data_IF_892870534140
#
_entry.id   IF_892870534140
#
_cell.length_a   1.000
_cell.length_b   1.000
_cell.length_c   1.000
_cell.angle_alpha   90.00
_cell.angle_beta   90.00
_cell.angle_gamma   90.00
#
_symmetry.space_group_name_H-M   'P 1'
#
loop_
_entity.id
_entity.type
_entity.pdbx_description
1 polymer ?
#
# COMPACT_ATOMS: atom_id res chain seq x y z
N UNK A 1 1.51 -9.40 4.76
CA UNK A 1 2.29 -8.87 3.10
C UNK A 1 2.66 -10.27 2.59
N UNK A 2 3.96 -11.29 3.04
CA UNK A 2 3.75 -12.21 2.38
C UNK A 2 2.59 -13.13 2.18
N UNK A 3 2.09 -13.67 2.80
CA UNK A 3 0.95 -14.70 3.40
C UNK A 3 0.01 -13.77 1.76
N UNK A 4 -0.15 -12.63 2.16
CA UNK A 4 -1.55 -12.37 0.80
C UNK A 4 -0.69 -12.38 -0.49
N UNK A 5 0.72 -12.29 -0.82
CA UNK A 5 1.31 -12.97 -2.07
C UNK A 5 1.10 -14.04 -2.44
N UNK A 6 1.41 -15.12 -1.17
CA UNK A 6 1.32 -16.55 -1.49
C UNK A 6 -0.07 -16.94 -1.87
N UNK A 7 -0.90 -16.34 -0.95
CA UNK A 7 -2.63 -16.26 -1.43
C UNK A 7 -2.74 -15.73 -2.78
N UNK A 8 -2.40 -14.66 -3.27
CA UNK A 8 -2.17 -14.36 -4.46
C UNK A 8 -2.16 -15.40 -5.68
N UNK A 9 -0.85 -15.87 -5.16
CA UNK A 9 0.32 -16.64 -6.06
C UNK A 9 -0.68 -18.18 -6.38
N UNK A 10 -1.64 -18.76 -4.77
CA UNK A 10 -2.05 -20.21 -4.66
C UNK A 10 -3.48 -20.04 -5.41
N UNK A 11 -3.92 -18.67 -5.91
CA UNK A 11 -5.15 -18.27 -6.22
C UNK A 11 -6.10 -18.60 -4.89
N UNK A 12 -6.16 -18.52 -3.86
CA UNK A 12 -7.04 -18.42 -2.65
C UNK A 12 -7.63 -16.95 -2.57
N UNK A 13 -6.49 -15.89 -3.08
CA UNK A 13 -7.08 -14.53 -3.17
C UNK A 13 -6.75 -13.76 -4.35
N UNK A 14 -7.76 -13.40 -4.48
CA UNK A 14 -7.39 -12.17 -5.96
C UNK A 14 -7.10 -10.53 -5.71
N UNK A 15 -5.83 -10.47 -5.51
CA UNK A 15 -5.84 -8.94 -5.25
C UNK A 15 -5.33 -8.23 -6.67
N UNK A 16 -6.32 -7.02 -6.27
CA UNK A 16 -6.11 -5.66 -7.41
C UNK A 16 -5.24 -4.59 -7.27
N UNK A 17 -5.19 -4.17 -8.46
CA UNK A 17 -4.46 -2.60 -7.77
C UNK A 17 -5.15 -1.59 -8.87
N UNK A 18 -5.15 -0.18 -8.77
CA UNK A 18 -5.72 0.19 -9.50
C UNK A 18 -4.89 1.24 -10.14
N UNK A 19 -5.45 1.64 -11.85
CA UNK A 19 -4.16 1.67 -12.88
C UNK A 19 -3.57 3.06 -12.17
N UNK A 20 -4.14 3.87 -11.99
CA UNK A 20 -3.56 4.81 -11.17
C UNK A 20 -2.08 4.74 -10.10
N UNK A 21 -2.41 3.62 -9.12
CA UNK A 21 -1.66 3.19 -7.97
C UNK A 21 -0.17 2.39 -9.19
N UNK A 22 -0.17 1.96 -10.15
CA UNK A 22 0.59 1.32 -11.00
C UNK A 22 1.26 2.02 -11.54
N UNK A 23 0.53 3.47 -12.09
CA UNK A 23 0.99 4.40 -12.98
C UNK A 23 2.21 5.24 -11.89
N UNK A 24 1.79 5.31 -10.50
CA UNK A 24 2.65 6.42 -9.76
C UNK A 24 4.08 5.24 -9.18
N UNK A 25 3.39 3.93 -8.99
CA UNK A 25 4.72 3.20 -8.86
C UNK A 25 5.84 3.00 -9.53
N UNK A 26 5.64 2.76 -10.81
CA UNK A 26 6.34 2.83 -11.82
C UNK A 26 6.97 4.32 -11.85
N UNK A 27 6.60 5.42 -12.06
CA UNK A 27 7.18 6.54 -11.82
C UNK A 27 8.21 7.04 -10.84
N UNK A 28 7.77 6.30 -9.54
CA UNK A 28 8.46 6.60 -8.22
C UNK A 28 9.79 5.21 -7.80
N UNK A 29 9.17 4.12 -8.78
CA UNK A 29 10.02 3.03 -8.17
C UNK A 29 11.40 3.41 -8.12
N UNK A 30 12.04 3.73 -9.64
CA UNK A 30 13.94 3.97 -9.72
C UNK A 30 14.41 4.89 -8.46
N UNK A 31 13.86 6.16 -8.65
CA UNK A 31 13.91 7.18 -7.54
C UNK A 31 13.82 6.39 -6.01
N UNK A 32 12.86 5.67 -5.29
CA UNK A 32 12.77 5.48 -4.41
C UNK A 32 14.11 4.42 -4.34
N UNK A 33 14.26 3.00 -4.73
CA UNK A 33 15.66 2.49 -4.89
C UNK A 33 16.99 3.37 -4.71
N UNK A 34 17.26 4.32 -5.73
CA UNK A 34 18.31 5.03 -5.27
C UNK A 34 18.51 5.65 -4.26
N UNK A 35 16.96 6.04 -3.52
CA UNK A 35 17.19 7.22 -2.42
C UNK A 35 17.84 6.21 -1.12
N UNK A 36 16.70 4.72 -1.13
CA UNK A 36 17.22 3.50 -0.01
C UNK A 36 18.38 3.05 -0.34
N UNK A 37 18.87 3.11 -1.31
CA UNK A 37 20.39 2.55 -1.84
C UNK A 37 21.24 3.67 -0.62
N UNK A 38 20.86 4.54 -1.11
CA UNK A 38 21.93 5.79 -1.14
C UNK A 38 21.92 5.89 0.63
N UNK A 39 20.47 5.78 1.20
CA UNK A 39 20.74 5.44 2.95
C UNK A 39 21.57 4.33 3.41
N UNK A 40 20.87 3.24 2.84
CA UNK A 40 22.04 2.11 3.10
C UNK A 40 23.17 2.38 3.29
N UNK A 41 23.99 3.09 1.85
CA UNK A 41 25.49 3.18 2.53
C UNK A 41 25.55 4.34 3.20
N UNK A 42 25.00 5.21 3.63
CA UNK A 42 25.25 6.40 4.31
C UNK A 42 25.03 5.46 6.11
N UNK A 43 24.20 4.65 6.58
CA UNK A 43 24.13 3.65 7.52
C UNK A 43 25.47 2.90 7.93
N UNK A 44 26.01 2.08 6.59
CA UNK A 44 26.86 1.43 6.23
C UNK A 44 28.33 2.01 6.70
N UNK A 45 28.22 3.15 6.45
CA UNK A 45 29.51 4.07 6.82
C UNK A 45 29.33 4.40 8.32
N UNK A 46 28.26 4.88 8.66
CA UNK A 46 28.28 5.04 10.03
C UNK A 46 28.84 4.07 10.80
N UNK A 47 28.17 2.91 10.83
CA UNK A 47 28.83 1.39 11.58
C UNK A 47 30.13 1.45 11.35
N UNK A 48 30.39 1.57 10.23
CA UNK A 48 32.11 1.21 9.78
C UNK A 48 32.72 2.19 10.78
N UNK A 49 32.31 3.75 11.36
CA UNK A 49 32.89 4.57 12.12
C UNK A 49 33.11 4.47 13.62
N UNK A 50 31.73 3.47 13.90
CA UNK A 50 31.49 2.76 14.84
C UNK A 50 32.51 2.07 15.13
N UNK A 51 32.44 0.96 14.35
CA UNK A 51 33.54 -0.24 14.99
C UNK A 51 34.96 0.38 14.83
N UNK A 52 35.72 1.51 14.33
CA UNK A 52 36.66 2.09 14.73
C UNK A 52 36.80 2.61 15.84
N UNK A 53 36.21 3.29 16.26
CA UNK A 53 36.13 4.23 17.38
C UNK A 53 35.91 2.89 18.48
N UNK A 54 35.08 2.10 17.97
CA UNK A 54 35.08 0.78 19.29
C UNK A 54 36.59 0.21 19.88
N UNK A 55 36.70 0.07 18.13
CA UNK A 55 38.31 -0.39 18.64
C UNK A 55 39.03 0.13 19.69
N UNK A 56 39.42 1.32 19.10
CA UNK A 56 40.53 2.33 20.19
C UNK A 56 39.89 2.18 21.27
N UNK A 57 39.05 1.90 21.67
CA UNK A 57 38.62 1.01 23.34
C UNK A 57 38.84 -0.05 23.79
N UNK A 58 39.53 -0.95 23.01
CA UNK A 58 39.48 -2.21 23.61
C UNK A 58 38.14 -3.27 23.38
N UNK A 59 37.24 -2.67 22.83
CA UNK A 59 36.12 -3.78 22.72
C UNK A 59 36.37 -5.04 21.45
N UNK A 60 35.44 -5.93 21.97
CA UNK A 60 35.94 -7.47 21.13
C UNK A 60 35.08 -7.43 20.44
N UNK A 61 34.51 -6.88 19.40
CA UNK A 61 33.39 -6.79 18.29
C UNK A 61 33.32 -5.85 17.48
N UNK A 62 32.90 -6.53 16.33
CA UNK A 62 32.63 -5.90 15.07
C UNK A 62 31.07 -6.07 14.63
N UNK A 63 30.46 -4.82 14.65
CA UNK A 63 29.27 -5.16 14.24
C UNK A 63 29.11 -5.08 12.51
N UNK A 64 28.33 -6.01 11.79
CA UNK A 64 28.62 -6.58 10.81
C UNK A 64 27.22 -6.75 10.40
N UNK A 65 27.47 -6.03 9.21
CA UNK A 65 25.28 -5.24 8.34
C UNK A 65 26.05 -5.97 7.00
N UNK A 66 26.91 -6.67 6.52
CA UNK A 66 27.32 -6.89 5.48
C UNK A 66 26.00 -7.50 4.47
N UNK A 67 25.00 -8.52 5.24
CA UNK A 67 23.77 -9.08 4.63
C UNK A 67 23.32 -8.02 4.38
N UNK A 68 22.86 -6.88 4.13
CA UNK A 68 21.92 -6.12 3.91
C UNK A 68 22.35 -5.17 2.86
N UNK A 69 23.71 -5.42 1.78
CA UNK A 69 24.28 -4.75 1.10
C UNK A 69 23.19 -4.65 -0.12
N UNK A 70 22.73 -5.68 -0.39
CA UNK A 70 21.76 -6.11 -1.90
C UNK A 70 20.55 -6.27 -1.86
N UNK A 71 19.78 -5.79 -0.25
CA UNK A 71 18.55 -5.72 0.64
C UNK A 71 17.12 -4.95 -0.56
N UNK A 72 17.85 -3.34 -0.89
CA UNK A 72 17.39 -2.88 -1.91
C UNK A 72 17.08 -3.84 -3.19
N UNK A 73 17.63 -4.64 -4.08
CA UNK A 73 17.47 -5.31 -4.81
C UNK A 73 16.79 -6.58 -4.62
N UNK A 74 16.71 -6.97 -3.89
CA UNK A 74 16.02 -8.16 -3.17
C UNK A 74 14.62 -7.41 -2.61
N UNK A 75 14.51 -6.84 -1.91
CA UNK A 75 13.07 -5.64 -1.60
C UNK A 75 12.32 -5.59 -3.44
N UNK A 76 13.20 -5.53 -4.14
CA UNK A 76 12.51 -4.74 -5.68
C UNK A 76 12.30 -6.06 -6.79
N UNK A 77 12.61 -7.11 -5.83
CA UNK A 77 12.53 -8.31 -6.87
C UNK A 77 11.14 -9.02 -6.44
N UNK A 78 11.04 -9.22 -4.61
CA UNK A 78 9.83 -9.65 -4.09
C UNK A 78 8.41 -8.86 -4.67
N UNK A 79 8.93 -7.51 -4.39
CA UNK A 79 8.03 -6.08 -5.54
C UNK A 79 7.17 -6.59 -6.61
N UNK A 80 8.24 -6.85 -7.15
CA UNK A 80 8.09 -7.74 -9.03
C UNK A 80 7.19 -8.46 -8.70
N UNK A 81 7.65 -9.30 -8.29
CA UNK A 81 6.82 -10.86 -8.57
C UNK A 81 5.13 -10.61 -8.08
N UNK A 82 5.25 -9.46 -6.58
CA UNK A 82 3.78 -9.37 -6.43
C UNK A 82 3.14 -8.51 -7.52
N UNK A 83 3.52 -7.30 -7.91
CA UNK A 83 2.64 -6.08 -9.07
C UNK A 83 2.50 -7.57 -10.11
N UNK A 84 3.41 -8.33 -10.25
CA UNK A 84 2.62 -9.44 -11.47
C UNK A 84 1.75 -10.04 -11.37
N UNK A 85 1.59 -10.44 -10.12
CA UNK A 85 0.27 -11.40 -9.63
C UNK A 85 -0.87 -10.16 -8.92
N UNK A 86 -0.76 -8.86 -9.69
CA UNK A 86 -2.01 -7.92 -8.97
C UNK A 86 -3.02 -7.83 -11.03
N UNK A 87 -4.13 -7.98 -10.39
CA UNK A 87 -4.88 -7.43 -11.66
C UNK A 87 -5.09 -6.47 -11.74
N UNK A 88 -4.71 -5.24 -12.44
CA UNK A 88 -4.64 -4.25 -12.99
C UNK A 88 -6.91 -3.34 -13.10
N UNK A 89 -7.00 -2.65 -12.41
CA UNK A 89 -8.41 -1.94 -12.84
C UNK A 89 -8.37 -0.70 -13.10
N UNK A 90 -9.04 -0.82 -13.98
CA UNK A 90 -9.33 0.78 -14.77
C UNK A 90 -10.72 1.41 -13.83
N UNK A 91 -10.28 3.00 -13.99
CA UNK A 91 -12.02 3.42 -13.77
C UNK A 91 -13.00 3.26 -14.69
N UNK A 92 -13.83 3.23 -14.22
CA UNK A 92 -15.20 3.10 -14.80
C UNK A 92 -15.52 4.39 -15.17
N UNK A 93 -16.23 4.35 -16.21
CA UNK A 93 -16.75 5.62 -17.02
C UNK A 93 -17.32 7.26 -16.00
N UNK A 94 -18.07 6.63 -15.04
CA UNK A 94 -18.12 7.58 -13.94
C UNK A 94 -17.63 8.14 -12.33
N UNK A 95 -16.56 7.50 -12.66
CA UNK A 95 -15.78 7.03 -11.35
C UNK A 95 -15.03 8.29 -11.35
N UNK A 96 -14.18 8.99 -12.39
CA UNK A 96 -13.93 10.84 -12.26
C UNK A 96 -14.73 11.67 -12.01
N UNK A 97 -16.24 11.31 -12.45
CA UNK A 97 -17.01 12.29 -12.25
C UNK A 97 -17.57 12.18 -10.26
N UNK A 98 -17.69 11.46 -9.84
CA UNK A 98 -17.86 10.89 -8.67
C UNK A 98 -16.94 11.22 -7.93
N UNK A 99 -15.42 11.17 -7.93
CA UNK A 99 -14.27 11.43 -7.92
C UNK A 99 -14.06 13.19 -7.54
N UNK A 100 -14.96 13.57 -8.58
CA UNK A 100 -14.57 14.79 -8.78
C UNK A 100 -15.82 15.71 -7.74
N UNK A 101 -17.20 14.91 -7.65
CA UNK A 101 -18.37 15.22 -6.47
C UNK A 101 -17.30 15.10 -4.97
N UNK A 102 -16.88 14.32 -4.59
CA UNK A 102 -16.42 14.09 -3.29
C UNK A 102 -15.04 15.26 -3.14
N UNK A 103 -13.90 15.14 -3.75
CA UNK A 103 -13.24 16.57 -4.06
C UNK A 103 -14.02 18.28 -3.64
N UNK A 104 -15.68 18.41 -4.44
CA UNK A 104 -16.24 19.84 -4.20
C UNK A 104 -16.80 19.80 -3.26
N UNK A 105 -17.42 18.77 -2.48
CA UNK A 105 -18.09 18.41 -0.96
C UNK A 105 -17.15 17.95 -0.17
N UNK A 106 -15.83 18.35 -0.10
CA UNK A 106 -14.64 17.56 1.06
C UNK A 106 -15.25 16.38 1.64
N UNK A 107 -15.75 15.35 0.71
CA UNK A 107 -15.89 14.22 1.06
C UNK A 107 -15.04 13.11 1.56
N UNK A 108 -14.25 12.63 2.40
CA UNK A 108 -13.56 11.99 2.50
C UNK A 108 -13.39 10.78 1.02
N UNK A 109 -12.27 10.51 0.81
CA UNK A 109 -10.61 10.88 1.10
C UNK A 109 -10.40 12.19 0.71
N UNK A 110 -11.28 13.03 0.11
CA UNK A 110 -10.85 14.65 -0.22
C UNK A 110 -11.12 15.26 1.56
N UNK A 111 -10.22 16.22 1.24
CA UNK A 111 -9.50 17.23 2.39
C UNK A 111 -9.68 18.72 1.93
N UNK A 112 -9.96 19.52 2.78
CA UNK A 112 -10.23 21.18 2.60
C UNK A 112 -8.79 21.86 2.58
N UNK A 113 -8.60 21.53 1.41
CA UNK A 113 -7.30 22.98 0.78
C UNK A 113 -5.94 21.79 0.71
N UNK A 114 -6.47 20.34 0.58
CA UNK A 114 -5.45 19.37 -0.49
C UNK A 114 -6.25 18.94 -1.42
N UNK A 115 -4.74 18.77 -2.25
CA UNK A 115 -5.54 18.37 -3.77
C UNK A 115 -5.81 16.81 -3.47
N UNK A 116 -6.92 16.37 -3.39
CA UNK A 116 -7.16 14.64 -3.28
C UNK A 116 -7.25 14.12 -4.27
N UNK A 117 -7.46 14.82 -5.88
CA UNK A 117 -8.12 14.09 -6.84
C UNK A 117 -7.71 12.69 -6.98
N UNK A 118 -6.33 12.61 -7.07
CA UNK A 118 -5.87 11.14 -7.26
C UNK A 118 -6.67 10.61 -6.44
N UNK A 119 -6.42 10.63 -4.88
CA UNK A 119 -6.92 10.16 -3.69
C UNK A 119 -8.16 8.96 -4.19
N UNK A 120 -9.04 10.45 -4.47
CA UNK A 120 -10.46 10.13 -4.47
C UNK A 120 -10.93 9.18 -5.90
N UNK A 121 -10.10 9.42 -6.77
CA UNK A 121 -10.00 8.85 -8.13
C UNK A 121 -9.49 6.91 -7.91
N UNK A 122 -8.63 7.14 -7.07
CA UNK A 122 -7.98 5.61 -6.49
C UNK A 122 -9.22 4.97 -5.96
N UNK A 123 -10.00 5.74 -4.84
CA UNK A 123 -11.14 4.81 -4.07
C UNK A 123 -12.45 4.88 -5.22
N UNK A 124 -12.64 5.78 -5.99
CA UNK A 124 -13.87 5.66 -6.16
C UNK A 124 -14.01 4.12 -7.64
N UNK A 125 -12.48 3.83 -8.23
CA UNK A 125 -12.23 3.18 -8.71
C UNK A 125 -12.61 1.86 -7.91
N UNK A 126 -11.45 1.57 -6.74
CA UNK A 126 -11.77 0.31 -6.06
C UNK A 126 -13.42 0.11 -5.41
N UNK A 127 -14.06 1.19 -5.30
CA UNK A 127 -15.90 1.27 -4.76
C UNK A 127 -16.46 0.78 -6.29
N UNK A 128 -15.97 0.82 -7.34
CA UNK A 128 -16.49 0.41 -8.72
C UNK A 128 -16.33 -1.19 -9.18
N UNK A 129 -14.89 -1.62 -9.01
CA UNK A 129 -14.62 -2.52 -8.54
C UNK A 129 -15.38 -3.45 -7.78
N UNK A 130 -15.62 -3.53 -6.42
CA UNK A 130 -16.27 -4.11 -5.52
C UNK A 130 -18.20 -3.96 -5.89
N UNK A 131 -18.45 -2.91 -6.31
CA UNK A 131 -19.97 -3.02 -7.07
C UNK A 131 -19.88 -4.33 -8.33
N UNK A 132 -19.51 -4.04 -9.14
CA UNK A 132 -19.13 -5.08 -10.03
C UNK A 132 -18.80 -6.44 -10.12
N UNK A 133 -17.76 -6.59 -9.02
CA UNK A 133 -17.93 -7.83 -8.14
C UNK A 133 -19.27 -8.22 -7.83
N UNK A 134 -19.99 -7.62 -6.84
CA UNK A 134 -21.37 -7.89 -6.44
C UNK A 134 -22.24 -8.15 -6.69
N UNK A 135 -22.34 -7.52 -8.28
CA UNK A 135 -22.94 -7.37 -9.28
C UNK A 135 -23.21 -8.92 -9.84
N UNK A 136 -22.06 -9.02 -9.77
CA UNK A 136 -21.36 -10.25 -10.77
C UNK A 136 -22.21 -11.42 -9.70
N UNK A 137 -22.44 -11.36 -8.68
CA UNK A 137 -22.65 -12.07 -7.52
C UNK A 137 -21.57 -12.92 -6.73
N UNK A 138 -20.57 -12.88 -6.80
CA UNK A 138 -19.33 -12.58 -6.13
C UNK A 138 -19.94 -12.34 -4.10
N UNK A 139 -19.77 -13.30 -3.71
CA UNK A 139 -20.44 -13.51 -2.16
C UNK A 139 -19.06 -13.59 -1.17
N UNK A 140 -17.99 -13.75 -1.26
CA UNK A 140 -16.56 -13.84 -0.94
C UNK A 140 -16.07 -12.05 -0.12
N UNK A 141 -15.69 -12.30 1.26
CA UNK A 141 -15.08 -11.45 1.87
C UNK A 141 -14.23 -10.14 0.74
N UNK A 142 -14.72 -8.96 0.53
CA UNK A 142 -13.62 -8.10 -0.28
C UNK A 142 -12.72 -7.32 0.91
N UNK A 143 -11.62 -6.40 0.47
CA UNK A 143 -11.01 -5.79 1.62
C UNK A 143 -10.29 -4.77 0.86
N UNK A 144 -10.58 -3.21 0.94
CA UNK A 144 -9.72 -2.45 0.91
C UNK A 144 -8.60 -2.32 1.48
N UNK A 145 -7.28 -2.37 1.09
CA UNK A 145 -6.21 -2.36 1.91
C UNK A 145 -5.58 -0.83 1.82
N UNK A 146 -5.86 -0.23 2.43
CA UNK A 146 -4.58 1.27 2.25
C UNK A 146 -3.74 1.27 4.09
N UNK A 147 -2.55 1.65 3.55
CA UNK A 147 -1.86 2.14 4.36
C UNK A 147 -1.66 3.88 5.01
N UNK A 148 -2.36 4.42 3.82
CA UNK A 148 -3.12 5.76 3.90
C UNK A 148 -4.34 6.34 4.97
N UNK A 149 -4.25 5.62 6.34
CA UNK A 149 -4.64 5.83 7.73
C UNK A 149 -5.29 7.01 7.77
N UNK A 150 -4.68 8.32 7.77
CA UNK A 150 -4.81 9.29 8.01
C UNK A 150 -6.56 9.72 6.86
N UNK A 151 -6.68 9.08 5.73
CA UNK A 151 -7.81 9.66 4.73
C UNK A 151 -8.49 9.08 5.12
N UNK A 152 -8.62 7.44 5.43
CA UNK A 152 -10.24 6.87 5.95
C UNK A 152 -9.81 6.62 7.17
N UNK A 153 -9.41 7.00 8.38
CA UNK A 153 -9.23 6.69 9.77
C UNK A 153 -9.58 8.46 10.54
N UNK A 154 -10.61 8.34 11.28
CA UNK A 154 -10.51 8.88 12.58
C UNK A 154 -8.99 9.41 13.45
N UNK A 155 -8.69 10.70 13.94
CA UNK A 155 -7.47 10.32 14.86
C UNK A 155 -7.70 9.40 16.32
N UNK A 156 -8.94 9.16 16.37
CA UNK A 156 -8.96 7.53 17.16
C UNK A 156 -8.79 6.55 16.75
N UNK A 157 -8.46 6.64 15.27
CA UNK A 157 -7.97 5.11 14.55
C UNK A 157 -9.80 4.63 14.32
N UNK A 158 -10.62 5.10 14.48
CA UNK A 158 -11.87 4.22 13.70
C UNK A 158 -11.97 4.97 12.30
N UNK A 159 -12.84 4.11 11.56
CA UNK A 159 -13.08 4.24 10.56
C UNK A 159 -14.41 5.66 9.99
N UNK A 160 -13.81 6.19 9.12
CA UNK A 160 -14.91 7.68 9.44
C UNK A 160 -15.92 7.16 8.61
N UNK A 161 -17.33 7.61 8.79
CA UNK A 161 -18.50 7.84 8.80
C UNK A 161 -19.08 7.59 7.27
N UNK A 162 -18.38 8.55 6.74
CA UNK A 162 -18.71 8.73 5.53
C UNK A 162 -18.31 7.37 4.47
N UNK A 163 -16.75 7.15 4.54
CA UNK A 163 -16.02 5.84 4.37
C UNK A 163 -16.99 4.41 4.72
N UNK A 164 -17.19 4.20 5.42
CA UNK A 164 -18.54 3.30 5.66
C UNK A 164 -19.26 3.04 5.12
N UNK A 165 -20.19 4.11 5.27
CA UNK A 165 -21.63 4.69 4.47
C UNK A 165 -20.75 4.07 2.65
N UNK A 166 -19.99 4.10 2.50
CA UNK A 166 -19.36 3.77 0.76
C UNK A 166 -18.82 2.31 0.52
N UNK A 167 -18.31 1.49 1.66
CA UNK A 167 -18.24 0.49 2.05
C UNK A 167 -19.45 -0.74 2.02
N UNK A 168 -20.16 0.04 3.03
CA UNK A 168 -21.22 -1.34 3.58
C UNK A 168 -21.84 -1.76 2.23
N UNK A 169 -22.86 -1.03 1.93
CA UNK A 169 -23.51 -1.58 0.46
C UNK A 169 -22.76 -2.57 -0.51
N UNK A 170 -21.28 -2.56 -0.50
CA UNK A 170 -20.75 -3.41 -0.75
C UNK A 170 -19.49 -4.39 -0.24
N UNK A 171 -20.43 -4.17 1.13
CA UNK A 171 -19.57 -5.22 2.13
C UNK A 171 -18.25 -5.61 1.98
N UNK A 172 -17.61 -4.21 1.69
CA UNK A 172 -15.98 -4.13 1.55
C UNK A 172 -15.37 -3.67 3.10
N UNK A 173 -14.70 -4.73 3.63
CA UNK A 173 -14.08 -4.54 4.85
C UNK A 173 -12.68 -3.44 4.85
N UNK A 174 -12.40 -2.57 5.69
CA UNK A 174 -11.41 -1.64 5.34
C UNK A 174 -10.12 -2.28 6.12
N UNK A 175 -8.79 -2.23 5.74
CA UNK A 175 -7.94 -3.03 6.19
C UNK A 175 -6.94 -1.72 6.21
N UNK A 176 -6.21 -1.45 7.87
CA UNK A 176 -5.30 -0.62 7.47
C UNK A 176 -3.70 -1.04 7.43
N UNK A 177 -3.15 -2.66 7.08
CA UNK A 177 -2.21 -2.94 6.87
C UNK A 177 -2.24 -4.38 6.48
N UNK A 178 -1.45 -4.58 5.42
CA UNK A 178 -0.96 -6.53 5.16
C UNK A 178 -2.22 -7.41 6.28
N UNK A 179 -1.36 -7.14 7.69
CA UNK A 179 -1.51 -7.51 8.52
C UNK A 179 -3.61 -7.30 9.10
N UNK A 180 -3.53 -6.48 8.87
CA UNK A 180 -5.22 -6.74 9.08
C UNK A 180 -6.09 -7.17 8.00
N UNK A 181 -5.74 -7.48 6.65
CA UNK A 181 -6.19 -8.01 5.63
C UNK A 181 -6.06 -9.29 6.05
N UNK A 182 -4.84 -9.54 6.01
CA UNK A 182 -4.62 -11.26 6.12
C UNK A 182 -5.96 -11.95 6.92
N UNK A 183 -6.04 -11.34 8.36
CA UNK A 183 -6.80 -11.47 8.95
C UNK A 183 -8.52 -11.48 8.91
N UNK A 184 -8.31 -10.00 8.30
CA UNK A 184 -10.04 -10.45 7.91
C UNK A 184 -10.41 -11.26 6.61
N UNK A 185 -9.43 -11.89 6.01
CA UNK A 185 -9.37 -12.62 4.77
C UNK A 185 -9.49 -13.77 5.33
N UNK A 186 -8.79 -14.46 6.19
CA UNK A 186 -8.94 -15.84 7.36
C UNK A 186 -7.83 -16.31 6.62
N UNK A 187 -6.36 -15.82 6.43
CA UNK A 187 -5.08 -16.13 5.83
C UNK A 187 -4.00 -16.32 6.62
#
# INVERSE_FOLDING_TARGET
MLRLIEGSVSGQVNCLIAEQVHFEFVEHDRRVQEEASKNLVALLKQVARVNEIVSIYGAVGEIDLSHIEDHVTRARAHLQEWIETLHQVVPESEASARAFARMRGNRAPARRGKDSSKDCLIFETYLGAGRALREAGMTAPIVFLSSNTSEYLTESRVLKAEIAEDLDPISMLYAPSAGAAVRALGL
#
